data_IF_900747882419
#
_entry.id   IF_900747882419
#
_cell.length_a   1.000
_cell.length_b   1.000
_cell.length_c   1.000
_cell.angle_alpha   90.00
_cell.angle_beta   90.00
_cell.angle_gamma   90.00
#
_symmetry.space_group_name_H-M   'P 1'
#
loop_
_entity.id
_entity.type
_entity.pdbx_description
1 polymer ?
#
# COMPACT_ATOMS: atom_id res chain seq x y z
N UNK A 1 8.77 8.78 -3.56
CA UNK A 1 8.10 8.88 -4.52
C UNK A 1 8.34 9.05 -5.52
N UNK A 2 8.22 7.61 -6.22
CA UNK A 2 8.67 8.65 -7.69
C UNK A 2 8.01 8.88 -8.17
N UNK A 3 8.32 10.16 -8.31
CA UNK A 3 7.59 11.76 -9.06
C UNK A 3 7.76 11.78 -10.63
N UNK A 4 6.77 12.40 -10.44
CA UNK A 4 6.20 13.48 -11.77
C UNK A 4 7.07 12.89 -13.12
N UNK A 5 6.52 13.35 -14.03
CA UNK A 5 6.19 13.76 -15.62
C UNK A 5 7.34 13.15 -15.99
N UNK A 6 8.94 13.68 -15.39
CA UNK A 6 9.98 13.51 -16.16
C UNK A 6 11.42 12.68 -15.48
N UNK A 7 10.78 12.12 -14.12
CA UNK A 7 11.66 11.71 -13.66
C UNK A 7 12.04 10.07 -14.18
N UNK A 8 13.49 10.56 -14.35
CA UNK A 8 14.52 9.47 -15.39
C UNK A 8 14.88 8.32 -14.20
N UNK A 9 15.32 7.46 -15.22
CA UNK A 9 16.04 6.06 -14.43
C UNK A 9 17.64 6.42 -13.88
N UNK A 10 18.64 7.37 -14.40
CA UNK A 10 19.28 8.21 -13.83
C UNK A 10 19.12 8.58 -12.40
N UNK A 11 18.03 9.55 -12.71
CA UNK A 11 17.90 10.64 -11.69
C UNK A 11 17.27 8.93 -10.28
N UNK A 12 16.79 8.07 -10.54
CA UNK A 12 16.42 6.81 -9.58
C UNK A 12 17.55 6.30 -9.20
N UNK A 13 18.81 6.42 -9.55
CA UNK A 13 19.79 5.35 -9.31
C UNK A 13 20.64 6.70 -8.52
N UNK A 14 20.79 7.05 -8.69
CA UNK A 14 21.22 8.56 -7.91
C UNK A 14 20.42 8.32 -6.58
N UNK A 15 19.24 8.78 -6.59
CA UNK A 15 18.68 8.82 -5.48
C UNK A 15 18.23 7.28 -4.22
N UNK A 16 18.54 6.34 -4.77
CA UNK A 16 19.56 5.06 -4.51
C UNK A 16 20.61 5.20 -3.98
N UNK A 17 21.85 5.91 -4.46
CA UNK A 17 23.03 5.94 -3.65
C UNK A 17 22.63 7.23 -2.69
N UNK A 18 22.03 7.87 -2.66
CA UNK A 18 21.58 8.63 -1.55
C UNK A 18 21.05 8.09 -0.12
N UNK A 19 20.50 7.21 -0.69
CA UNK A 19 19.54 6.98 0.56
C UNK A 19 20.16 5.40 1.39
N UNK A 20 21.15 5.09 0.27
CA UNK A 20 22.11 4.05 1.02
C UNK A 20 23.27 4.35 1.53
N UNK A 21 23.49 5.77 1.24
CA UNK A 21 24.57 6.12 1.91
C UNK A 21 23.90 7.11 3.46
N UNK A 22 22.67 7.05 3.04
CA UNK A 22 21.89 7.26 4.48
C UNK A 22 21.45 6.19 5.39
N UNK A 23 22.03 5.07 4.86
CA UNK A 23 22.26 3.96 6.24
C UNK A 23 20.20 3.58 6.37
N UNK A 24 19.38 4.18 4.99
CA UNK A 24 18.05 3.59 5.69
C UNK A 24 17.51 2.12 5.27
N UNK A 25 17.04 1.56 5.74
CA UNK A 25 16.73 0.26 5.77
C UNK A 25 15.49 -0.39 5.34
N UNK A 26 14.31 0.50 5.19
CA UNK A 26 13.08 0.75 4.54
C UNK A 26 12.93 1.62 3.57
N UNK A 27 12.25 0.89 2.29
CA UNK A 27 11.66 2.16 0.92
C UNK A 27 10.10 1.93 1.02
N UNK A 28 9.69 3.57 0.42
CA UNK A 28 8.30 3.05 0.32
C UNK A 28 8.07 3.58 -1.20
N UNK A 29 8.19 2.66 -2.16
CA UNK A 29 7.70 3.12 -3.79
C UNK A 29 6.47 2.99 -4.40
N UNK A 30 6.10 4.48 -4.61
CA UNK A 30 4.74 4.50 -5.27
C UNK A 30 4.89 4.92 -6.55
N UNK A 31 4.11 4.10 -7.54
CA UNK A 31 3.54 4.97 -8.70
C UNK A 31 2.81 5.72 -8.70
N UNK A 32 3.03 7.00 -9.35
CA UNK A 32 2.18 8.21 -9.18
C UNK A 32 0.31 7.69 -9.62
N UNK A 33 -0.62 7.87 -8.56
CA UNK A 33 -2.02 7.93 -8.79
C UNK A 33 -2.70 9.29 -9.11
N UNK A 34 -3.09 9.42 -10.13
CA UNK A 34 -4.19 10.90 -9.50
C UNK A 34 -5.78 10.29 -9.43
N UNK A 35 -6.07 10.94 -8.78
CA UNK A 35 -7.14 11.15 -8.02
C UNK A 35 -7.83 12.25 -8.68
N UNK A 36 -9.16 11.77 -9.31
CA UNK A 36 -9.72 12.71 -10.34
C UNK A 36 -10.20 14.17 -9.30
N UNK A 37 -10.50 13.97 -7.83
CA UNK A 37 -10.69 15.33 -7.40
C UNK A 37 -9.62 15.94 -6.46
N UNK A 38 -8.21 15.37 -6.89
CA UNK A 38 -7.40 15.96 -6.72
C UNK A 38 -6.98 17.67 -7.47
N UNK A 39 -6.03 17.98 -6.99
CA UNK A 39 -5.42 19.07 -7.97
C UNK A 39 -5.17 18.79 -9.36
N UNK A 40 -4.27 17.64 -9.05
CA UNK A 40 -3.52 16.93 -10.37
C UNK A 40 -4.68 16.83 -11.41
N UNK A 41 -6.11 15.49 -10.18
CA UNK A 41 -6.75 15.46 -11.31
C UNK A 41 -7.82 15.92 -12.06
N UNK A 42 -7.70 17.57 -11.57
CA UNK A 42 -8.47 18.65 -12.21
C UNK A 42 -7.80 19.28 -13.40
N UNK A 43 -6.41 19.56 -13.08
CA UNK A 43 -5.44 20.16 -13.46
C UNK A 43 -3.85 19.35 -14.08
N UNK A 44 -4.38 17.98 -15.30
CA UNK A 44 -3.16 17.24 -15.15
C UNK A 44 -1.79 17.80 -15.55
N UNK A 45 -0.73 17.60 -14.74
CA UNK A 45 0.57 18.06 -15.27
C UNK A 45 0.73 17.31 -16.75
N UNK A 46 1.60 18.23 -17.56
CA UNK A 46 1.80 17.29 -19.39
C UNK A 46 3.06 16.69 -18.89
N UNK A 47 3.18 15.95 -19.66
CA UNK A 47 4.58 14.88 -20.54
C UNK A 47 4.05 13.97 -18.85
N UNK A 48 2.75 13.34 -18.46
CA UNK A 48 2.74 12.04 -17.44
C UNK A 48 2.72 10.61 -18.13
N UNK A 49 3.75 10.26 -17.95
CA UNK A 49 4.10 8.68 -18.49
C UNK A 49 2.98 8.06 -18.55
N UNK A 50 2.52 6.95 -19.82
CA UNK A 50 1.60 6.32 -20.27
C UNK A 50 1.61 5.19 -18.85
N UNK A 51 0.46 4.24 -19.18
CA UNK A 51 0.54 3.14 -18.53
C UNK A 51 1.56 2.63 -18.58
N UNK A 52 1.99 2.29 -19.45
CA UNK A 52 3.20 0.90 -20.07
C UNK A 52 4.76 1.60 -19.43
N UNK A 53 4.79 2.97 -19.54
CA UNK A 53 5.87 3.41 -19.49
C UNK A 53 5.83 3.32 -17.93
N UNK A 54 4.89 3.46 -17.25
CA UNK A 54 4.75 4.13 -15.58
C UNK A 54 4.72 2.18 -15.31
N UNK A 55 4.74 1.11 -15.76
CA UNK A 55 4.93 -0.03 -15.16
C UNK A 55 6.61 -0.75 -15.48
N UNK A 56 7.32 -0.26 -17.37
CA UNK A 56 8.42 -0.67 -17.29
C UNK A 56 9.34 -0.28 -16.37
N UNK A 57 8.86 1.73 -15.62
CA UNK A 57 9.73 2.13 -14.50
C UNK A 57 9.78 1.43 -13.56
N UNK A 58 8.41 0.58 -13.18
CA UNK A 58 8.28 0.18 -11.88
C UNK A 58 8.87 -1.07 -11.82
N UNK A 59 9.13 -1.68 -13.25
CA UNK A 59 10.09 -3.21 -12.97
C UNK A 59 11.62 -2.77 -12.54
N UNK A 60 12.02 -1.67 -13.50
CA UNK A 60 13.20 -0.84 -13.32
C UNK A 60 13.92 -0.95 -11.71
N UNK A 61 12.35 -0.04 -11.10
CA UNK A 61 13.05 0.44 -10.21
C UNK A 61 13.13 -0.88 -8.45
N UNK A 62 12.28 -1.61 -9.21
CA UNK A 62 12.12 -3.11 -8.48
C UNK A 62 13.65 -3.63 -8.61
N UNK A 63 14.35 -3.54 -9.56
CA UNK A 63 15.37 -4.51 -10.16
C UNK A 63 16.39 -4.02 -9.30
N UNK A 64 16.36 -2.62 -9.48
CA UNK A 64 17.39 -1.39 -8.65
C UNK A 64 17.39 -2.06 -7.14
N UNK A 65 15.97 -1.50 -6.71
CA UNK A 65 15.92 -1.62 -5.40
C UNK A 65 16.31 -2.71 -4.55
N UNK A 66 15.84 -3.64 -5.80
CA UNK A 66 17.02 -5.67 -5.37
C UNK A 66 18.31 -5.54 -5.38
N UNK A 67 18.90 -4.92 -6.34
CA UNK A 67 20.62 -5.63 -6.39
C UNK A 67 20.75 -4.24 -5.01
N UNK A 68 20.18 -3.24 -4.70
CA UNK A 68 20.57 -2.52 -4.07
C UNK A 68 20.19 -2.62 -2.35
N UNK A 69 19.94 -4.27 -2.21
CA UNK A 69 19.85 -5.46 -1.03
C UNK A 69 18.62 -4.88 -0.12
N UNK A 70 17.42 -4.53 -1.24
CA UNK A 70 16.15 -4.00 -0.36
C UNK A 70 14.69 -4.87 -1.27
N UNK A 71 14.51 -5.88 -0.34
CA UNK A 71 13.50 -6.90 -0.94
C UNK A 71 12.04 -6.71 -0.84
N UNK A 72 11.50 -6.69 -1.90
CA UNK A 72 10.12 -5.91 -2.01
C UNK A 72 9.62 -7.13 -1.09
N UNK A 73 8.87 -6.31 0.20
CA UNK A 73 7.91 -7.70 0.67
C UNK A 73 6.23 -7.42 0.27
N UNK A 74 5.82 -6.39 -0.14
CA UNK A 74 4.58 -6.21 -0.96
C UNK A 74 4.92 -4.81 -1.92
N UNK A 75 3.55 -4.45 -2.76
CA UNK A 75 3.64 -3.50 -3.50
C UNK A 75 4.62 -3.04 -4.04
N UNK A 76 4.34 -1.97 -2.66
CA UNK A 76 5.13 -0.44 -2.79
C UNK A 76 6.06 0.06 -1.82
N UNK A 77 6.41 -1.53 -0.85
CA UNK A 77 7.30 -1.31 0.05
C UNK A 77 8.89 -2.56 -0.01
N UNK A 78 9.84 -1.80 -0.10
CA UNK A 78 11.37 -3.01 0.48
C UNK A 78 11.61 -2.61 1.58
N UNK A 79 12.45 -3.59 1.87
CA UNK A 79 13.58 -3.64 2.87
C UNK A 79 14.77 -4.16 2.97
N UNK A 80 15.41 -4.17 3.77
CA UNK A 80 16.84 -4.30 3.94
C UNK A 80 16.14 -6.00 4.94
N UNK A 81 16.85 -7.17 4.63
CA UNK A 81 15.73 -8.41 5.68
C UNK A 81 15.70 -8.00 6.93
N UNK A 82 14.66 -8.22 7.60
CA UNK A 82 14.47 -8.17 8.92
C UNK A 82 13.87 -6.74 9.29
N UNK A 83 13.94 -5.49 8.15
CA UNK A 83 13.41 -4.63 8.46
C UNK A 83 12.11 -4.24 7.62
N UNK A 84 11.11 -5.33 7.35
CA UNK A 84 9.66 -5.19 7.27
C UNK A 84 8.78 -4.15 8.06
N UNK A 85 8.69 -3.19 7.16
CA UNK A 85 6.91 -2.77 7.90
C UNK A 85 5.94 -3.61 9.04
N UNK A 86 6.46 -4.03 10.10
CA UNK A 86 5.30 -4.78 10.86
C UNK A 86 4.03 -3.74 10.84
N UNK A 87 3.86 -2.60 11.14
CA UNK A 87 2.36 -1.83 11.11
C UNK A 87 2.25 -2.21 9.22
N UNK A 88 2.27 -2.24 8.76
CA UNK A 88 1.59 -2.95 7.22
C UNK A 88 1.42 -3.69 7.36
N UNK A 89 2.22 -5.19 7.36
CA UNK A 89 2.19 -6.13 8.03
C UNK A 89 0.51 -6.65 8.19
N UNK A 90 0.30 -5.89 9.43
CA UNK A 90 -0.79 -5.75 10.31
C UNK A 90 -2.09 -6.26 9.50
N UNK A 91 -1.56 -4.95 8.66
CA UNK A 91 -3.08 -4.22 7.15
C UNK A 91 -3.40 -5.60 6.23
N UNK A 92 -2.40 -6.00 5.70
CA UNK A 92 -2.31 -6.85 4.92
C UNK A 92 -2.65 -8.55 5.75
N UNK A 93 -2.51 -8.37 6.89
CA UNK A 93 -3.44 -9.57 7.69
C UNK A 93 -4.06 -9.49 7.98
N UNK A 94 -4.85 -8.88 7.40
CA UNK A 94 -6.17 -8.47 8.14
C UNK A 94 -6.13 -8.42 10.26
N UNK A 95 -5.18 -8.01 10.82
CA UNK A 95 -4.68 -7.85 12.19
C UNK A 95 -5.73 -6.76 12.91
N UNK A 96 -5.41 -6.61 14.09
CA UNK A 96 -6.07 -5.59 14.94
C UNK A 96 -5.52 -4.44 15.03
N UNK A 97 -6.31 -3.08 14.25
CA UNK A 97 -5.11 -1.95 14.67
C UNK A 97 -5.97 -0.32 14.99
N UNK A 98 -5.90 0.32 15.70
CA UNK A 98 -6.34 1.20 15.90
C UNK A 98 -5.93 2.72 15.17
N UNK A 99 -6.61 3.20 14.77
CA UNK A 99 -6.17 4.83 13.84
C UNK A 99 -7.16 5.96 15.13
N UNK A 100 -5.77 6.54 15.27
CA UNK A 100 -5.78 7.84 16.30
C UNK A 100 -6.14 9.66 15.06
N UNK A 101 -7.28 9.70 15.69
CA UNK A 101 -7.81 11.21 15.14
C UNK A 101 -8.98 11.08 14.25
N UNK A 102 -9.24 12.77 13.38
CA UNK A 102 -9.90 12.18 12.24
C UNK A 102 -9.86 11.73 10.79
N UNK A 103 -11.01 11.20 10.02
CA UNK A 103 -10.31 10.46 9.00
C UNK A 103 -9.23 9.21 9.56
N UNK A 104 -8.65 8.73 10.47
CA UNK A 104 -8.27 7.61 10.96
C UNK A 104 -9.10 6.36 10.90
N UNK A 105 -8.56 5.14 10.29
CA UNK A 105 -9.39 3.87 10.04
C UNK A 105 -8.77 2.99 11.15
N UNK A 106 -9.91 2.42 11.83
CA UNK A 106 -9.50 1.02 12.44
C UNK A 106 -9.88 -0.21 12.35
N UNK A 107 -9.65 -1.23 12.55
CA UNK A 107 -9.71 -3.05 12.38
C UNK A 107 -9.75 -3.51 13.39
N UNK A 108 -11.14 -3.65 14.62
CA UNK A 108 -11.03 -4.20 15.50
C UNK A 108 -11.52 -5.60 16.01
N UNK A 109 -11.07 -6.58 16.04
CA UNK A 109 -11.82 -7.99 16.07
C UNK A 109 -12.63 -8.51 15.01
N UNK A 110 -12.16 -7.86 13.74
CA UNK A 110 -12.81 -8.00 12.03
C UNK A 110 -13.84 -6.88 11.74
N UNK A 111 -14.02 -6.22 12.88
CA UNK A 111 -14.57 -5.06 12.53
C UNK A 111 -14.50 -3.70 12.33
N UNK A 112 -14.34 -2.78 11.03
CA UNK A 112 -13.56 -1.63 10.35
C UNK A 112 -14.86 -0.92 11.04
N UNK A 113 -13.86 0.21 11.26
CA UNK A 113 -15.03 1.89 11.58
C UNK A 113 -13.65 2.82 11.18
N UNK A 114 -13.97 3.91 11.09
CA UNK A 114 -13.39 5.49 10.97
C UNK A 114 -14.11 6.27 12.06
N UNK A 115 -13.42 7.63 12.00
CA UNK A 115 -13.74 8.85 12.79
C UNK A 115 -13.83 9.43 11.35
N UNK A 116 -15.16 10.60 11.26
CA UNK A 116 -15.64 11.28 10.09
C UNK A 116 -14.10 12.27 9.91
N UNK A 117 -14.26 12.58 8.80
CA UNK A 117 -12.91 14.08 8.71
C UNK A 117 -13.28 15.25 9.19
N UNK A 118 -13.81 15.29 10.11
CA UNK A 118 -14.39 16.72 11.21
C UNK A 118 -13.62 16.97 12.55
N UNK A 119 -12.59 17.39 12.07
CA UNK A 119 -11.27 17.99 13.20
C UNK A 119 -12.48 18.74 14.43
N UNK A 120 -13.36 19.40 13.83
CA UNK A 120 -13.89 20.09 15.16
C UNK A 120 -14.77 19.35 16.00
N UNK A 121 -15.59 18.58 15.39
CA UNK A 121 -16.34 17.71 16.03
C UNK A 121 -15.62 16.86 17.30
N UNK A 122 -13.93 16.31 16.49
CA UNK A 122 -13.43 15.02 17.23
C UNK A 122 -12.53 16.09 18.44
N UNK A 123 -12.20 16.88 18.35
CA UNK A 123 -11.79 17.92 19.19
C UNK A 123 -12.77 18.23 20.73
N UNK A 124 -14.01 18.24 20.41
CA UNK A 124 -15.11 18.99 21.10
C UNK A 124 -15.93 17.30 21.55
N UNK A 125 -15.23 15.92 21.44
CA UNK A 125 -15.77 14.89 21.88
C UNK A 125 -17.00 14.57 20.98
N UNK A 126 -17.64 15.30 19.57
CA UNK A 126 -18.81 15.21 19.03
C UNK A 126 -18.62 14.28 17.96
N UNK A 127 -17.85 13.58 17.79
CA UNK A 127 -17.72 12.58 16.84
C UNK A 127 -17.74 11.37 17.05
N UNK A 128 -18.71 10.42 16.28
CA UNK A 128 -18.73 9.11 16.94
C UNK A 128 -18.35 8.16 15.70
N UNK A 129 -17.22 7.13 15.96
CA UNK A 129 -17.28 6.22 15.19
C UNK A 129 -18.37 5.92 14.23
N UNK A 130 -17.89 5.54 12.88
CA UNK A 130 -18.41 5.11 11.78
C UNK A 130 -18.43 3.60 11.27
N UNK A 131 -18.89 3.09 11.51
CA UNK A 131 -19.12 1.44 11.19
C UNK A 131 -18.58 1.11 9.37
N UNK A 132 -17.54 0.46 8.56
CA UNK A 132 -17.15 0.48 7.45
C UNK A 132 -17.18 -0.92 7.52
N UNK A 133 -17.68 -1.72 7.90
CA UNK A 133 -18.43 -3.12 7.26
C UNK A 133 -16.68 -4.02 8.39
N UNK A 134 -16.67 -5.09 7.84
CA UNK A 134 -15.88 -6.22 8.35
C UNK A 134 -15.00 -7.08 7.23
N UNK A 135 -13.65 -7.04 8.01
CA UNK A 135 -12.38 -7.65 8.09
C UNK A 135 -13.09 -9.12 7.06
N UNK A 136 -13.54 -9.56 5.61
CA UNK A 136 -13.85 -11.00 5.21
C UNK A 136 -12.92 -11.61 4.89
N UNK A 137 -13.42 -12.95 4.77
CA UNK A 137 -12.40 -13.48 3.21
C UNK A 137 -12.42 -13.02 2.46
N UNK A 138 -12.86 -12.45 1.30
CA UNK A 138 -12.62 -11.46 0.47
C UNK A 138 -11.83 -10.53 0.44
N UNK A 139 -12.04 -9.33 1.75
CA UNK A 139 -11.18 -8.56 1.91
C UNK A 139 -9.44 -9.49 2.41
N UNK A 140 -9.46 -10.55 3.04
CA UNK A 140 -8.24 -11.21 3.18
C UNK A 140 -7.46 -11.59 2.20
N UNK A 141 -8.32 -12.29 0.67
CA UNK A 141 -7.87 -12.56 -0.31
C UNK A 141 -6.53 -11.58 -0.87
N UNK A 142 -7.74 -10.13 -1.12
CA UNK A 142 -7.27 -9.33 -1.69
C UNK A 142 -5.98 -8.51 -1.29
N UNK A 143 -5.89 -8.50 -0.03
CA UNK A 143 -4.91 -7.77 0.90
C UNK A 143 -3.73 -9.06 0.62
N UNK A 144 -3.85 -10.34 1.23
CA UNK A 144 -2.74 -10.95 0.94
C UNK A 144 -2.14 -11.20 -0.70
N UNK A 145 -2.63 -10.85 -1.84
CA UNK A 145 -2.12 -10.92 -2.89
C UNK A 145 -1.31 -9.41 -3.18
N UNK A 146 -1.20 -8.29 -2.53
CA UNK A 146 -0.36 -7.73 -2.26
C UNK A 146 0.68 -7.86 -1.35
N UNK A 147 0.96 -9.21 -1.58
CA UNK A 147 2.23 -9.69 -0.60
C UNK A 147 3.31 -10.34 -1.55
N UNK A 148 4.40 -10.04 -1.02
CA UNK A 148 5.20 -11.37 -2.31
C UNK A 148 4.97 -12.69 -1.58
N UNK A 149 4.76 -12.67 -0.53
CA UNK A 149 4.62 -14.40 -0.10
C UNK A 149 3.87 -15.29 -0.36
N UNK A 150 2.79 -14.25 -0.99
CA UNK A 150 1.17 -14.94 -1.64
C UNK A 150 0.21 -15.28 -0.87
N UNK A 151 -0.69 -16.18 -0.94
CA UNK A 151 -1.71 -16.66 -0.08
C UNK A 151 -1.55 -17.86 0.17
N UNK A 152 -1.48 -17.81 1.60
CA UNK A 152 -1.67 -19.58 1.81
C UNK A 152 -2.85 -20.49 1.81
N UNK A 153 -2.77 -21.15 0.86
CA UNK A 153 -3.91 -22.21 0.50
C UNK A 153 -4.73 -22.63 1.79
N UNK A 154 -4.02 -23.33 2.79
CA UNK A 154 -4.38 -23.71 3.51
C UNK A 154 -5.55 -22.55 4.68
N UNK A 155 -5.33 -21.29 4.77
CA UNK A 155 -5.69 -20.34 4.71
C UNK A 155 -7.13 -19.77 4.70
N UNK A 156 -7.16 -20.12 3.35
CA UNK A 156 -8.12 -20.15 2.53
C UNK A 156 -9.55 -21.31 2.76
N UNK A 157 -8.67 -22.31 2.48
CA UNK A 157 -9.81 -23.85 3.08
C UNK A 157 -10.77 -23.58 4.39
N UNK A 158 -10.07 -22.38 5.10
CA UNK A 158 -11.00 -21.92 6.68
C UNK A 158 -11.79 -21.15 6.36
N UNK A 159 -11.64 -20.37 5.27
CA UNK A 159 -12.65 -19.13 5.12
C UNK A 159 -14.05 -19.80 4.45
N UNK A 160 -14.10 -20.90 4.13
CA UNK A 160 -15.21 -21.63 3.16
C UNK A 160 -15.44 -20.19 2.00
N UNK A 161 -14.22 -19.93 1.11
CA UNK A 161 -14.18 -19.61 -0.03
C UNK A 161 -14.05 -20.75 -0.94
N UNK A 162 -15.53 -21.29 -1.19
CA UNK A 162 -15.68 -22.24 -2.39
C UNK A 162 -15.05 -21.50 -3.84
N UNK A 163 -14.00 -21.42 -4.38
CA UNK A 163 -13.83 -20.88 -5.60
C UNK A 163 -14.78 -21.83 -6.57
N UNK A 164 -15.44 -21.23 -7.32
CA UNK A 164 -16.25 -21.62 -8.45
C UNK A 164 -15.49 -22.72 -9.34
N UNK A 165 -15.70 -24.15 -9.06
CA UNK A 165 -14.82 -25.08 -9.96
C UNK A 165 -15.82 -24.71 -11.20
N UNK A 166 -14.57 -24.77 -12.64
CA UNK A 166 -14.69 -24.32 -13.87
C UNK A 166 -16.01 -25.55 -14.35
N UNK A 167 -17.20 -25.53 -14.38
CA UNK A 167 -18.24 -26.43 -15.65
C UNK A 167 -17.22 -26.27 -16.67
N UNK A 168 -16.70 -27.84 -16.96
CA UNK A 168 -16.03 -28.19 -18.01
C UNK A 168 -17.23 -28.00 -19.21
#
# INVERSE_FOLDING_TARGET
CIRDSHYTEAEFDETLELIEGGGATHISAYLLKIEPDSAFGKHPPEGLPTGDEAADFYLYAVEQLEHHGYKQYEISNFAKPGYEGRHNLIYWDCGDYLGLGPAAHSCMGGRRFYYPPDTAAFLNDAAAPVMDGSCGAEDYLILQLRLRKGLSLDAVSYTHLTLPTRCS
#
